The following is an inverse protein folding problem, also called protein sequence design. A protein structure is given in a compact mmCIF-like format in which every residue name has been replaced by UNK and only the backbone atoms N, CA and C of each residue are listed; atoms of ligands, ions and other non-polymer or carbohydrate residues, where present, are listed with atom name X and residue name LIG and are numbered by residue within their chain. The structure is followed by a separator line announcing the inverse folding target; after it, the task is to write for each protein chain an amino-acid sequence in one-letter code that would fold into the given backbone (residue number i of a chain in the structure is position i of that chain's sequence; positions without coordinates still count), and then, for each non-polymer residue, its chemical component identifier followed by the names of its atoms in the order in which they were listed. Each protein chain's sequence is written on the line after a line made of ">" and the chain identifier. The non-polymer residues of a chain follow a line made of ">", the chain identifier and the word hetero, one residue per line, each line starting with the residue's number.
data_IF_576808587924
#
_entry.id   IF_576808587924
#
_cell.length_a   1.000
_cell.length_b   1.000
_cell.length_c   1.000
_cell.angle_alpha   90.00
_cell.angle_beta   90.00
_cell.angle_gamma   90.00
#
_symmetry.space_group_name_H-M   'P 1'
#
loop_
_entity.id
_entity.type
_entity.pdbx_description
1 polymer ?
#
# COMPACT_ATOMS: atom_id res chain seq x y z
N UNK A 1 2.91 1.38 4.25
CA UNK A 1 3.63 0.26 3.64
C UNK A 1 2.92 0.49 1.94
N UNK A 2 3.72 -0.06 1.42
CA UNK A 2 3.15 -0.73 -0.07
C UNK A 2 3.67 -2.52 -0.36
N UNK A 3 2.72 -3.03 -1.33
CA UNK A 3 2.89 -3.65 -2.13
C UNK A 3 3.72 -3.75 -3.70
N UNK A 4 4.80 -4.35 -3.79
CA UNK A 4 5.93 -3.22 -4.70
C UNK A 4 6.13 -4.66 -5.75
N UNK A 5 5.68 -6.01 -5.49
CA UNK A 5 5.87 -7.15 -6.09
C UNK A 5 4.75 -7.31 -7.18
N UNK A 6 3.80 -6.82 -7.53
CA UNK A 6 2.73 -6.97 -7.97
C UNK A 6 2.88 -6.62 -10.11
N UNK A 7 2.30 -6.89 -10.84
CA UNK A 7 1.90 -6.37 -12.21
C UNK A 7 1.63 -4.87 -11.84
N UNK A 8 2.08 -4.37 -12.62
CA UNK A 8 1.08 -2.94 -12.85
C UNK A 8 0.11 -2.83 -13.34
N UNK A 9 -0.90 -2.11 -12.88
CA UNK A 9 -2.36 -1.76 -13.36
C UNK A 9 -2.77 -0.83 -13.74
N UNK A 10 -3.07 -0.32 -14.74
CA UNK A 10 -3.90 1.02 -15.43
C UNK A 10 -5.40 1.13 -14.53
N UNK A 11 -5.22 2.68 -13.83
CA UNK A 11 -6.83 2.68 -13.30
C UNK A 11 -6.94 4.00 -13.50
N UNK A 12 -7.83 4.03 -13.99
CA UNK A 12 -8.42 5.76 -14.43
C UNK A 12 -7.73 6.21 -15.73
N UNK A 13 -7.01 5.55 -16.31
CA UNK A 13 -5.51 5.94 -17.12
C UNK A 13 -4.27 5.84 -16.52
N UNK A 14 -3.94 5.80 -15.45
CA UNK A 14 -2.84 6.28 -14.84
C UNK A 14 -2.53 5.22 -14.37
N UNK A 15 -1.49 4.40 -14.38
CA UNK A 15 -0.13 3.56 -14.43
C UNK A 15 -0.45 3.15 -12.60
N UNK A 16 -0.70 2.19 -12.25
CA UNK A 16 -0.62 1.81 -10.64
C UNK A 16 0.52 0.64 -10.50
N UNK A 17 1.71 1.36 -9.95
CA UNK A 17 3.07 0.53 -9.82
C UNK A 17 3.30 -0.45 -8.51
N UNK A 18 2.14 -0.48 -7.71
CA UNK A 18 2.31 -0.77 -6.46
C UNK A 18 0.49 -0.79 -5.84
N UNK A 19 0.50 -1.06 -4.76
CA UNK A 19 -0.57 -1.25 -3.67
C UNK A 19 -0.37 -0.56 -2.77
N UNK A 20 -0.89 0.27 -1.96
CA UNK A 20 -1.09 0.61 -0.42
C UNK A 20 -1.70 -0.32 0.42
N UNK A 21 -1.50 -0.80 1.48
CA UNK A 21 -1.48 -1.57 2.31
C UNK A 21 -3.12 -1.14 3.37
N UNK A 22 -3.64 -1.20 3.65
CA UNK A 22 -4.88 -0.92 4.65
C UNK A 22 -5.45 -2.15 4.65
N UNK A 23 -6.04 -2.26 6.52
CA UNK A 23 -7.25 -2.52 7.15
C UNK A 23 -8.08 -2.37 6.53
N UNK A 24 -9.12 -3.22 6.66
CA UNK A 24 -10.71 -2.30 5.95
C UNK A 24 -11.60 -2.56 7.22
N UNK A 25 -11.81 -1.83 7.48
CA UNK A 25 -13.52 -1.42 8.90
C UNK A 25 -14.46 -1.36 8.34
N UNK A 26 -15.31 -1.71 8.78
CA UNK A 26 -17.22 -1.76 8.38
C UNK A 26 -17.49 -0.51 7.43
N UNK A 27 -18.39 -0.95 6.78
CA UNK A 27 -18.59 0.10 5.81
C UNK A 27 -17.67 0.51 4.61
N UNK A 28 -16.37 -0.47 4.62
CA UNK A 28 -15.49 -0.27 3.54
C UNK A 28 -14.47 0.92 3.60
N UNK A 29 -14.62 1.12 5.00
CA UNK A 29 -13.68 2.55 5.36
C UNK A 29 -11.77 2.16 6.10
N UNK A 30 -10.85 2.50 4.42
CA UNK A 30 -9.45 1.82 4.95
C UNK A 30 -8.77 2.35 5.56
N UNK A 31 -8.14 2.00 6.43
CA UNK A 31 -7.06 2.82 7.49
C UNK A 31 -5.95 2.12 7.00
N UNK A 32 -4.97 2.90 6.45
CA UNK A 32 -3.64 2.66 6.10
C UNK A 32 -2.97 2.48 7.48
N UNK A 33 -1.89 0.90 6.55
CA UNK A 33 -0.59 0.31 7.52
C UNK A 33 0.20 1.11 7.79
N UNK A 34 0.77 1.94 8.61
CA UNK A 34 2.25 2.48 9.06
C UNK A 34 2.75 1.92 10.02
N UNK A 35 4.56 1.61 9.80
CA UNK A 35 5.37 1.64 10.85
C UNK A 35 4.72 2.23 11.81
N UNK A 36 5.32 1.98 13.20
CA UNK A 36 4.81 2.55 14.54
C UNK A 36 5.76 3.38 14.66
N UNK A 37 7.31 3.52 14.21
CA UNK A 37 8.04 4.26 14.03
C UNK A 37 8.49 4.88 12.59
N UNK A 38 9.43 5.74 12.49
CA UNK A 38 10.30 6.33 11.55
C UNK A 38 10.89 5.58 11.07
N UNK A 39 11.16 5.02 9.45
CA UNK A 39 12.61 3.93 9.02
C UNK A 39 12.64 4.42 7.36
N UNK A 40 13.87 3.83 7.11
CA UNK A 40 14.23 4.16 5.97
C UNK A 40 13.59 3.73 5.07
N UNK A 41 13.13 4.79 3.66
CA UNK A 41 12.36 4.04 2.64
C UNK A 41 12.92 2.95 1.68
N UNK A 42 12.09 1.83 1.51
CA UNK A 42 12.15 0.80 1.28
C UNK A 42 12.52 -0.37 1.92
N UNK A 43 12.71 0.30 3.56
CA UNK A 43 13.00 -0.73 4.29
C UNK A 43 11.80 -1.68 4.25
N UNK A 44 12.72 -3.00 4.24
CA UNK A 44 11.46 -4.77 3.97
C UNK A 44 10.85 -4.85 5.01
N UNK A 45 9.30 -5.10 4.76
CA UNK A 45 8.36 -6.11 5.93
C UNK A 45 8.52 -7.51 6.15
N UNK A 46 8.68 -7.87 6.84
CA UNK A 46 8.57 -9.32 7.50
C UNK A 46 7.78 -10.05 8.36
#
# INVERSE_FOLDING_TARGET
>A
VVLANLKPKKIRGLLSEGMLLAAVLEGNKPALIVPDKEVPPGTPVS
#
